data_IF_385788018367
#
_entry.id   IF_385788018367
#
_cell.length_a   1.000
_cell.length_b   1.000
_cell.length_c   1.000
_cell.angle_alpha   90.00
_cell.angle_beta   90.00
_cell.angle_gamma   90.00
#
_symmetry.space_group_name_H-M   'P 1'
#
loop_
_entity.id
_entity.type
_entity.pdbx_description
1 polymer ?
#
# COMPACT_ATOMS: atom_id res chain seq x y z
N UNK A 1 2.00 -8.29 -35.93
CA UNK A 1 0.97 -6.84 -36.05
C UNK A 1 2.27 -6.09 -34.50
N UNK A 2 3.19 -5.64 -35.15
CA UNK A 2 3.75 -4.93 -34.11
C UNK A 2 3.42 -3.54 -33.83
N UNK A 3 4.24 -2.51 -32.83
CA UNK A 3 3.47 -1.32 -32.08
C UNK A 3 4.07 -0.63 -33.14
N UNK A 4 4.59 -0.33 -33.93
CA UNK A 4 5.25 0.62 -34.79
C UNK A 4 4.06 0.66 -36.21
N UNK A 5 3.49 -0.59 -36.55
CA UNK A 5 2.15 -0.73 -37.49
C UNK A 5 0.99 -0.18 -36.32
N UNK A 6 0.37 -0.95 -35.19
CA UNK A 6 -0.32 -0.02 -34.34
C UNK A 6 -0.81 1.15 -34.72
N UNK A 7 0.48 1.70 -34.26
CA UNK A 7 0.53 3.46 -33.95
C UNK A 7 0.51 4.21 -35.42
N UNK A 8 0.46 3.31 -36.82
CA UNK A 8 0.67 3.84 -37.50
C UNK A 8 -0.97 3.99 -38.59
N UNK A 9 -1.34 2.95 -38.00
CA UNK A 9 -2.65 2.52 -38.51
C UNK A 9 -3.86 3.13 -37.79
N UNK A 10 -3.08 4.26 -36.12
CA UNK A 10 -3.95 4.48 -35.90
C UNK A 10 -3.80 6.55 -36.07
N UNK A 11 -2.69 6.68 -36.71
CA UNK A 11 -2.80 7.98 -37.45
C UNK A 11 -1.37 8.53 -36.79
N UNK A 12 -0.78 7.62 -36.35
CA UNK A 12 0.56 8.36 -35.29
C UNK A 12 1.95 7.55 -36.04
N UNK A 13 2.66 8.76 -37.00
CA UNK A 13 3.40 7.79 -38.00
C UNK A 13 4.26 7.88 -37.42
N UNK A 14 5.37 7.20 -37.11
CA UNK A 14 6.46 6.20 -36.42
C UNK A 14 7.61 6.12 -37.80
N UNK A 15 8.50 7.13 -37.00
CA UNK A 15 10.07 6.93 -37.83
C UNK A 15 11.24 6.13 -37.07
N UNK A 16 11.65 5.72 -38.19
CA UNK A 16 13.42 4.88 -37.64
C UNK A 16 14.46 5.58 -37.54
N UNK A 17 14.63 5.89 -36.27
CA UNK A 17 15.58 7.16 -35.54
C UNK A 17 17.03 6.78 -35.68
N UNK A 18 17.09 4.94 -35.29
CA UNK A 18 18.23 4.16 -34.90
C UNK A 18 18.44 3.41 -35.31
N UNK A 19 18.98 2.18 -36.00
CA UNK A 19 19.66 0.78 -36.32
C UNK A 19 20.15 0.30 -35.02
N UNK A 20 20.75 0.84 -33.42
CA UNK A 20 21.30 0.22 -32.43
C UNK A 20 20.33 -1.04 -31.86
N UNK A 21 20.86 -1.82 -31.17
CA UNK A 21 19.44 -2.57 -30.73
C UNK A 21 18.47 -3.59 -31.45
N UNK A 22 18.07 -3.56 -32.56
CA UNK A 22 16.98 -3.79 -33.06
C UNK A 22 16.21 -2.94 -33.68
N UNK A 23 16.97 -1.25 -33.91
CA UNK A 23 16.15 -0.41 -34.48
C UNK A 23 15.43 0.26 -33.33
N UNK A 24 15.63 1.38 -33.34
CA UNK A 24 14.88 2.70 -32.69
C UNK A 24 13.99 2.95 -33.52
N UNK A 25 12.59 3.76 -33.28
CA UNK A 25 12.44 4.68 -33.96
C UNK A 25 11.13 5.27 -33.41
N UNK A 26 10.74 6.81 -34.33
CA UNK A 26 10.12 7.74 -32.79
C UNK A 26 8.80 8.34 -33.61
N UNK A 27 8.12 8.51 -33.13
CA UNK A 27 7.15 9.77 -33.52
C UNK A 27 6.19 10.39 -32.40
N UNK A 28 5.22 10.56 -32.53
CA UNK A 28 4.30 12.23 -32.23
C UNK A 28 3.42 10.83 -30.74
N UNK A 29 3.31 11.64 -29.91
CA UNK A 29 2.54 10.11 -28.87
C UNK A 29 0.64 10.87 -28.86
N UNK A 30 -0.07 9.44 -28.40
CA UNK A 30 -1.27 9.94 -28.54
C UNK A 30 -1.62 10.12 -27.41
N UNK A 31 -1.07 10.21 -26.06
CA UNK A 31 -2.13 10.66 -25.18
C UNK A 31 -1.46 11.96 -24.59
N UNK A 32 -0.23 12.76 -24.98
CA UNK A 32 -0.13 13.80 -24.50
C UNK A 32 -0.54 15.11 -25.14
N UNK A 33 -0.57 14.60 -26.88
CA UNK A 33 -0.92 15.87 -27.45
C UNK A 33 0.21 16.88 -27.92
N UNK A 34 1.27 16.32 -28.21
CA UNK A 34 2.52 17.44 -28.81
C UNK A 34 3.55 16.46 -29.43
N UNK A 35 4.22 17.39 -29.67
CA UNK A 35 5.71 16.91 -30.25
C UNK A 35 5.27 15.81 -31.31
N UNK A 36 6.81 15.64 -32.56
CA UNK A 36 6.60 14.95 -33.52
C UNK A 36 7.75 13.78 -32.91
N UNK A 37 8.18 13.97 -32.03
CA UNK A 37 9.24 12.42 -31.49
C UNK A 37 9.35 12.24 -30.10
N UNK A 38 8.13 12.23 -29.55
CA UNK A 38 8.14 12.24 -27.92
C UNK A 38 8.22 10.73 -27.91
N UNK A 39 7.51 9.91 -28.41
CA UNK A 39 7.14 8.37 -28.25
C UNK A 39 8.40 7.58 -29.11
N UNK A 40 9.08 7.31 -28.16
CA UNK A 40 9.99 5.92 -28.71
C UNK A 40 9.82 4.62 -28.65
N UNK A 41 9.70 3.82 -30.14
CA UNK A 41 9.64 2.56 -30.10
C UNK A 41 10.72 1.32 -30.40
N UNK A 42 10.33 0.69 -29.94
CA UNK A 42 11.85 -0.73 -30.36
C UNK A 42 10.49 -1.96 -30.96
N UNK A 43 10.14 -2.18 -31.92
CA UNK A 43 9.03 -3.57 -32.59
C UNK A 43 10.04 -4.57 -32.23
N UNK A 44 10.88 -4.93 -32.09
CA UNK A 44 11.31 -6.17 -31.64
C UNK A 44 11.79 -6.49 -30.17
N UNK A 45 11.61 -5.69 -29.65
CA UNK A 45 11.72 -5.81 -28.28
C UNK A 45 10.35 -6.73 -27.71
N UNK A 46 10.24 -7.84 -26.92
CA UNK A 46 9.35 -8.03 -25.96
C UNK A 46 7.86 -8.84 -27.18
N UNK A 47 6.77 -8.82 -26.50
CA UNK A 47 5.91 -9.21 -27.30
C UNK A 47 5.15 -8.21 -28.48
N UNK A 48 5.58 -8.41 -29.32
CA UNK A 48 4.99 -7.54 -30.61
C UNK A 48 5.61 -5.67 -30.18
N UNK A 49 6.58 -5.49 -29.46
CA UNK A 49 7.18 -3.96 -29.47
C UNK A 49 7.40 -3.23 -28.12
N UNK A 50 7.91 -2.48 -27.52
CA UNK A 50 7.74 -1.93 -26.51
C UNK A 50 7.92 -0.44 -26.88
N UNK A 51 7.20 0.38 -25.92
CA UNK A 51 6.93 1.78 -26.72
C UNK A 51 7.34 2.28 -25.19
N UNK A 52 7.97 3.48 -25.46
CA UNK A 52 7.59 4.70 -23.76
C UNK A 52 7.66 6.40 -24.31
N UNK A 53 7.24 7.54 -24.08
CA UNK A 53 7.09 8.41 -24.19
C UNK A 53 7.78 9.22 -23.19
N UNK A 54 8.71 10.53 -23.86
CA UNK A 54 9.81 10.73 -22.47
C UNK A 54 8.79 11.92 -22.23
N UNK A 55 7.82 12.61 -22.38
CA UNK A 55 7.13 13.82 -21.91
C UNK A 55 5.92 13.39 -21.05
N UNK A 56 5.35 12.17 -21.30
CA UNK A 56 4.35 11.57 -19.96
C UNK A 56 4.83 10.67 -19.58
N UNK A 57 5.66 10.09 -19.64
CA UNK A 57 6.31 8.68 -18.99
C UNK A 57 5.55 7.25 -19.13
N UNK A 58 4.60 7.38 -20.27
CA UNK A 58 3.38 6.25 -20.23
C UNK A 58 4.30 5.65 -21.29
N UNK A 59 4.10 3.76 -20.70
CA UNK A 59 5.02 3.07 -21.55
C UNK A 59 4.25 1.72 -21.60
N UNK A 60 4.29 0.76 -22.63
CA UNK A 60 3.82 -0.43 -22.65
C UNK A 60 4.30 -1.20 -23.95
N UNK A 61 3.36 -2.48 -24.22
CA UNK A 61 3.84 -3.34 -25.50
C UNK A 61 2.34 -2.88 -26.09
N UNK A 62 2.12 -3.62 -27.15
CA UNK A 62 1.50 -3.75 -28.26
C UNK A 62 -0.26 -3.86 -27.65
N UNK A 63 -0.26 -4.94 -26.37
CA UNK A 63 -1.51 -5.07 -26.05
C UNK A 63 -1.39 -4.20 -24.43
N UNK A 64 -1.00 -3.61 -24.12
CA UNK A 64 -1.25 -2.40 -23.29
C UNK A 64 -1.26 -1.02 -24.25
N UNK A 65 -1.19 -0.52 -25.31
CA UNK A 65 -1.11 0.13 -26.51
C UNK A 65 -2.56 0.13 -27.13
N UNK A 66 -3.19 -1.31 -27.24
CA UNK A 66 -4.45 -1.41 -27.89
C UNK A 66 -5.81 -1.49 -26.17
N UNK A 67 -5.38 -1.44 -25.05
CA UNK A 67 -6.08 -1.50 -24.07
C UNK A 67 -6.28 -0.30 -23.75
N UNK A 68 -4.90 0.74 -23.74
CA UNK A 68 -5.27 2.11 -23.05
C UNK A 68 -5.63 3.02 -23.87
N UNK A 69 -5.65 3.32 -25.46
CA UNK A 69 -5.86 4.03 -26.64
C UNK A 69 -6.70 3.50 -27.11
N UNK A 70 -6.84 2.21 -27.64
CA UNK A 70 -8.07 1.94 -28.60
C UNK A 70 -9.11 1.05 -27.29
N UNK A 71 -8.81 1.44 -26.15
CA UNK A 71 -10.30 0.74 -24.94
C UNK A 71 -10.38 -0.48 -25.25
N UNK A 72 -9.71 -1.71 -25.54
CA UNK A 72 -9.88 -3.54 -25.71
C UNK A 72 -9.62 -4.01 -24.28
N UNK A 73 -10.43 -4.84 -23.88
CA UNK A 73 -10.52 -6.04 -23.19
C UNK A 73 -8.81 -6.49 -23.29
N UNK A 74 -8.43 -6.69 -22.36
CA UNK A 74 -6.82 -7.91 -22.61
C UNK A 74 -6.92 -9.13 -23.48
N UNK A 75 -8.40 -9.70 -23.62
CA UNK A 75 -8.97 -10.99 -24.53
C UNK A 75 -8.53 -10.22 -25.90
N UNK A 76 -9.25 -8.77 -26.28
CA UNK A 76 -9.67 -9.02 -27.49
C UNK A 76 -8.23 -7.95 -28.11
N UNK A 77 -7.39 -7.62 -26.97
CA UNK A 77 -5.71 -7.14 -27.38
C UNK A 77 -5.25 -8.07 -27.94
N UNK A 78 -4.98 -9.58 -27.35
CA UNK A 78 -4.40 -10.45 -28.05
C UNK A 78 -4.65 -11.38 -28.94
N UNK A 79 -5.45 -11.67 -29.26
CA UNK A 79 -6.44 -12.08 -29.79
C UNK A 79 -6.46 -11.08 -31.59
N UNK A 80 -6.45 -9.27 -31.37
CA UNK A 80 -6.37 -8.80 -32.26
C UNK A 80 -4.71 -8.57 -32.92
N UNK A 81 -3.69 -9.09 -31.90
CA UNK A 81 -2.05 -8.77 -32.39
C UNK A 81 -2.13 -10.60 -32.86
N UNK A 82 -2.84 -11.26 -33.15
CA UNK A 82 -2.46 -12.72 -33.33
C UNK A 82 -2.02 -13.79 -32.69
N UNK A 83 -2.31 -13.49 -31.43
CA UNK A 83 -1.89 -14.90 -30.32
C UNK A 83 -3.11 -15.64 -30.56
N UNK A 84 -2.89 -17.20 -31.03
CA UNK A 84 -3.90 -17.87 -30.59
C UNK A 84 -3.73 -18.42 -29.11
N UNK A 85 -4.30 -18.12 -28.25
CA UNK A 85 -5.01 -18.58 -27.02
C UNK A 85 -5.23 -19.97 -26.71
N UNK A 86 -3.65 -20.80 -27.24
CA UNK A 86 -3.72 -22.22 -26.62
C UNK A 86 -4.69 -22.97 -25.16
N UNK A 87 -5.63 -23.40 -25.44
CA UNK A 87 -6.26 -24.20 -24.05
C UNK A 87 -6.85 -23.39 -23.07
N UNK A 88 -7.82 -22.41 -23.26
CA UNK A 88 -8.88 -21.92 -22.48
C UNK A 88 -10.07 -22.34 -22.69
N UNK A 89 -10.59 -23.81 -22.20
CA UNK A 89 -11.79 -24.33 -22.49
C UNK A 89 -13.09 -23.30 -21.94
N UNK A 90 -13.99 -23.06 -22.29
CA UNK A 90 -15.33 -22.01 -22.09
C UNK A 90 -15.60 -22.29 -20.73
N UNK A 91 -15.25 -21.42 -19.79
CA UNK A 91 -15.99 -21.64 -18.18
C UNK A 91 -17.31 -20.09 -18.72
N UNK A 92 -17.82 -20.55 -18.87
CA UNK A 92 -19.26 -19.38 -18.69
C UNK A 92 -19.38 -19.36 -17.81
N UNK A 93 -19.53 -17.09 -17.47
CA UNK A 93 -19.42 -16.65 -16.39
C UNK A 93 -19.19 -17.06 -15.32
N UNK A 94 -17.84 -16.50 -14.84
CA UNK A 94 -17.60 -15.49 -13.86
C UNK A 94 -17.08 -14.18 -14.18
N UNK A 95 -17.97 -12.90 -13.31
CA UNK A 95 -18.06 -11.30 -13.68
C UNK A 95 -16.41 -10.97 -13.46
N UNK A 96 -16.42 -10.27 -13.42
CA UNK A 96 -14.92 -8.93 -12.98
C UNK A 96 -15.28 -9.42 -11.31
N UNK A 97 -14.36 -10.98 -11.32
CA UNK A 97 -14.02 -10.88 -9.82
C UNK A 97 -13.14 -10.41 -9.28
N UNK A 98 -13.02 -8.95 -8.48
CA UNK A 98 -12.00 -8.35 -8.03
C UNK A 98 -11.12 -9.32 -7.59
N UNK A 99 -10.13 -9.63 -7.76
CA UNK A 99 -9.09 -10.94 -7.46
C UNK A 99 -9.59 -10.90 -6.18
N UNK A 100 -10.06 -10.99 -4.84
CA UNK A 100 -10.12 -10.54 -3.94
C UNK A 100 -8.80 -10.96 -3.10
N UNK A 101 -7.93 -9.77 -3.03
CA UNK A 101 -6.79 -9.78 -2.01
C UNK A 101 -6.76 -10.97 -0.86
N UNK A 102 -6.40 -12.09 -0.87
CA UNK A 102 -6.59 -13.17 0.06
C UNK A 102 -4.63 -12.28 1.34
N UNK A 103 -4.57 -12.68 2.51
CA UNK A 103 -3.64 -12.22 3.31
C UNK A 103 -2.82 -13.75 2.71
N UNK A 104 -1.50 -13.20 2.96
CA UNK A 104 -0.63 -14.25 2.77
C UNK A 104 -0.23 -15.61 4.58
N UNK A 105 -0.88 -16.49 4.89
CA UNK A 105 -0.79 -17.62 5.83
C UNK A 105 0.48 -17.58 6.26
N UNK A 106 0.59 -17.69 7.59
CA UNK A 106 1.77 -17.19 8.34
C UNK A 106 2.25 -18.62 8.99
N UNK A 107 3.72 -18.95 8.81
CA UNK A 107 4.20 -20.27 8.79
C UNK A 107 5.03 -20.29 10.05
N UNK A 108 5.09 -21.56 11.25
CA UNK A 108 5.56 -21.54 12.57
C UNK A 108 6.77 -22.07 11.90
N UNK A 109 8.38 -21.53 12.07
CA UNK A 109 9.13 -22.89 11.88
C UNK A 109 9.74 -23.64 12.68
N UNK A 110 9.94 -24.96 12.18
CA UNK A 110 10.07 -25.92 12.85
C UNK A 110 10.97 -26.24 14.12
N UNK A 111 10.87 -26.82 15.13
CA UNK A 111 11.49 -27.19 16.21
C UNK A 111 13.19 -27.42 16.45
N UNK A 112 13.89 -28.44 15.07
CA UNK A 112 15.20 -27.69 15.45
C UNK A 112 15.69 -26.66 14.73
N UNK A 113 14.63 -25.82 13.41
CA UNK A 113 15.01 -24.30 13.36
C UNK A 113 14.77 -23.36 14.72
N UNK A 114 13.87 -23.72 15.81
CA UNK A 114 13.68 -22.77 16.37
C UNK A 114 14.30 -23.24 17.41
N UNK A 115 15.36 -24.27 17.82
CA UNK A 115 16.58 -24.54 18.53
C UNK A 115 17.91 -24.06 18.12
N UNK A 116 18.12 -24.21 16.80
CA UNK A 116 19.45 -23.60 16.23
C UNK A 116 19.09 -21.65 15.93
N UNK A 117 18.16 -21.17 16.03
CA UNK A 117 17.72 -19.73 16.46
C UNK A 117 18.26 -19.11 17.59
N UNK A 118 17.70 -20.04 18.49
CA UNK A 118 17.11 -20.05 20.20
C UNK A 118 19.14 -19.40 20.11
N UNK A 119 20.00 -20.34 19.53
CA UNK A 119 21.29 -20.36 19.93
C UNK A 119 22.16 -19.19 19.43
N UNK A 120 21.76 -18.83 17.68
CA UNK A 120 22.24 -17.98 17.28
C UNK A 120 21.68 -16.47 17.71
N UNK A 121 20.09 -16.53 18.18
CA UNK A 121 19.93 -15.27 19.00
C UNK A 121 20.35 -14.84 20.00
N UNK A 122 20.43 -15.62 21.05
CA UNK A 122 21.41 -15.56 22.77
C UNK A 122 22.88 -15.33 22.17
N UNK A 123 23.24 -15.84 21.29
CA UNK A 123 24.71 -15.40 20.87
C UNK A 123 25.04 -14.10 21.00
N UNK A 124 24.13 -13.88 19.92
CA UNK A 124 24.51 -12.54 19.28
C UNK A 124 24.07 -10.99 20.19
N UNK A 125 22.83 -11.34 21.08
CA UNK A 125 22.49 -10.49 22.08
C UNK A 125 23.63 -10.59 23.11
N UNK A 126 24.53 -11.34 23.59
CA UNK A 126 26.15 -11.75 24.05
C UNK A 126 26.60 -10.69 23.74
N UNK A 127 27.30 -10.89 22.14
CA UNK A 127 28.29 -10.29 21.39
C UNK A 127 28.10 -8.70 21.43
N UNK A 128 26.72 -8.21 21.05
CA UNK A 128 25.84 -6.75 21.01
C UNK A 128 26.53 -6.41 22.15
N UNK A 129 26.83 -6.52 23.31
CA UNK A 129 27.66 -5.90 24.59
C UNK A 129 28.87 -5.75 24.35
N UNK A 130 29.87 -6.88 24.14
CA UNK A 130 31.26 -6.91 24.09
C UNK A 130 31.53 -5.52 23.82
N UNK A 131 32.89 -5.48 24.69
CA UNK A 131 33.84 -4.17 24.34
C UNK A 131 34.97 -3.92 23.39
N UNK A 132 34.36 -4.74 22.23
CA UNK A 132 35.28 -4.29 20.93
C UNK A 132 34.79 -3.72 20.10
N UNK A 133 35.18 -3.06 18.97
CA UNK A 133 34.82 -2.31 18.07
C UNK A 133 33.42 -2.14 17.55
N UNK A 134 33.68 -3.31 16.57
CA UNK A 134 32.04 -3.35 15.95
C UNK A 134 31.15 -3.46 16.58
N UNK A 135 30.91 -3.88 18.03
CA UNK A 135 29.78 -3.82 18.61
C UNK A 135 29.11 -2.79 19.75
N UNK A 136 30.41 -1.83 19.51
CA UNK A 136 30.55 -0.53 20.73
C UNK A 136 30.13 0.43 19.21
N UNK A 137 30.42 -0.05 18.11
CA UNK A 137 29.94 0.90 17.39
C UNK A 137 28.22 1.08 16.81
N UNK A 138 27.74 -0.71 16.56
CA UNK A 138 26.44 -1.51 16.51
C UNK A 138 25.76 -0.37 17.28
N UNK A 139 26.39 -0.88 18.93
CA UNK A 139 25.12 -0.22 19.87
C UNK A 139 25.25 1.32 19.93
N UNK A 140 26.10 2.16 19.97
CA UNK A 140 26.18 3.33 19.44
C UNK A 140 24.97 3.98 18.36
N UNK A 141 25.20 3.43 17.01
CA UNK A 141 24.45 3.40 16.05
C UNK A 141 22.96 3.37 16.39
N UNK A 142 22.95 1.91 17.31
CA UNK A 142 21.23 1.84 17.65
C UNK A 142 20.72 2.72 18.81
N UNK A 143 21.81 3.60 19.79
CA UNK A 143 21.13 4.41 20.39
C UNK A 143 20.86 5.75 20.08
N UNK A 144 22.43 6.60 19.38
CA UNK A 144 22.60 7.22 18.99
C UNK A 144 21.42 8.14 17.56
N UNK A 145 21.49 6.70 16.45
CA UNK A 145 21.20 7.29 15.09
C UNK A 145 19.40 6.42 15.08
N UNK A 146 19.09 5.35 16.07
CA UNK A 146 17.78 4.87 15.53
C UNK A 146 17.14 5.20 17.21
N UNK A 147 17.92 6.01 17.99
CA UNK A 147 16.85 6.23 19.14
C UNK A 147 16.71 5.18 20.34
N UNK A 148 17.03 4.03 20.03
CA UNK A 148 16.49 3.00 20.80
C UNK A 148 17.59 2.66 22.78
N UNK A 149 16.54 2.68 23.50
CA UNK A 149 17.07 2.40 24.64
C UNK A 149 17.74 1.06 24.80
N UNK A 150 18.68 0.99 25.67
CA UNK A 150 19.34 -0.59 25.99
C UNK A 150 18.43 -1.43 26.35
N UNK A 151 16.91 -0.76 27.13
CA UNK A 151 16.28 -1.71 27.41
C UNK A 151 15.29 -2.41 26.04
N UNK A 152 14.82 -1.25 25.42
CA UNK A 152 14.15 -1.54 24.10
C UNK A 152 15.20 -2.56 23.15
N UNK A 153 16.38 -2.41 23.24
CA UNK A 153 17.48 -3.31 22.57
C UNK A 153 17.30 -4.31 23.29
N UNK A 154 17.47 -4.28 24.44
CA UNK A 154 17.47 -5.94 25.25
C UNK A 154 15.45 -6.81 24.94
N UNK A 155 14.98 -5.94 25.09
CA UNK A 155 13.37 -6.13 25.22
C UNK A 155 12.84 -7.03 23.65
N UNK A 156 13.75 -6.26 22.90
CA UNK A 156 13.73 -7.13 21.13
C UNK A 156 14.72 -8.06 21.11
N UNK A 157 15.68 -8.30 21.91
CA UNK A 157 16.43 -9.18 22.05
C UNK A 157 17.47 -8.86 20.60
N UNK A 158 17.94 -7.57 20.35
CA UNK A 158 18.46 -7.11 19.48
C UNK A 158 20.25 -7.53 19.44
N UNK A 159 20.70 -8.49 18.45
CA UNK A 159 22.20 -8.92 18.71
C UNK A 159 23.28 -8.48 17.39
N UNK A 160 24.09 -8.67 17.80
CA UNK A 160 25.46 -9.14 16.77
C UNK A 160 25.86 -10.18 16.16
N UNK A 161 26.48 -10.62 14.76
CA UNK A 161 26.96 -11.59 14.26
C UNK A 161 28.20 -10.39 13.83
N UNK A 162 29.72 -10.87 14.74
CA UNK A 162 30.57 -10.95 14.25
C UNK A 162 31.33 -10.32 13.28
N UNK A 163 31.38 -11.89 12.78
CA UNK A 163 31.78 -12.36 11.47
C UNK A 163 30.88 -13.54 10.26
N UNK A 164 31.20 -13.55 8.95
CA UNK A 164 30.18 -14.08 8.16
C UNK A 164 30.45 -15.08 8.48
N UNK A 165 29.42 -16.23 8.67
CA UNK A 165 29.50 -17.52 8.48
C UNK A 165 28.94 -18.72 7.46
N UNK A 166 29.04 -19.65 7.31
CA UNK A 166 28.27 -21.19 6.53
C UNK A 166 27.97 -21.91 7.32
N UNK A 167 26.50 -22.03 7.50
CA UNK A 167 25.84 -24.02 7.91
C UNK A 167 25.15 -24.33 7.07
N UNK A 168 25.13 -25.57 7.85
CA UNK A 168 24.60 -26.63 6.91
C UNK A 168 22.94 -26.44 7.06
N UNK A 169 22.20 -26.71 5.71
CA UNK A 169 20.79 -26.97 6.16
C UNK A 169 20.54 -27.67 6.96
N UNK A 170 21.00 -29.17 7.39
CA UNK A 170 20.57 -30.14 8.45
C UNK A 170 20.97 -29.20 9.62
N UNK A 171 21.89 -28.61 10.27
CA UNK A 171 22.46 -27.79 11.30
C UNK A 171 20.68 -26.99 11.45
N UNK A 172 20.16 -26.60 10.94
CA UNK A 172 18.65 -25.61 10.92
C UNK A 172 17.12 -26.35 10.70
N UNK A 173 18.09 -27.96 10.63
CA UNK A 173 16.71 -28.72 10.25
C UNK A 173 15.95 -28.60 9.30
N UNK A 174 16.71 -28.08 8.08
CA UNK A 174 15.79 -27.63 6.88
C UNK A 174 16.53 -28.72 5.75
N UNK A 175 16.09 -29.08 4.57
CA UNK A 175 15.70 -30.09 3.54
C UNK A 175 16.93 -29.17 2.88
N UNK A 176 18.31 -29.96 2.53
CA UNK A 176 19.68 -29.28 1.79
C UNK A 176 19.21 -29.13 0.19
N UNK A 177 19.54 -28.15 0.16
CA UNK A 177 19.49 -27.17 -1.08
C UNK A 177 20.77 -27.86 -1.56
N UNK A 178 20.90 -28.45 -3.17
CA UNK A 178 21.73 -28.73 -3.83
C UNK A 178 22.33 -27.63 -5.09
N UNK A 179 23.58 -27.30 -5.01
CA UNK A 179 24.07 -26.80 -6.44
C UNK A 179 24.22 -27.41 -7.52
N UNK A 180 24.57 -26.91 -8.64
CA UNK A 180 24.49 -27.38 -10.20
C UNK A 180 25.42 -28.94 -10.23
N UNK A 181 26.55 -28.33 -9.45
CA UNK A 181 27.93 -29.28 -9.49
C UNK A 181 27.15 -30.62 -8.34
N UNK A 182 25.87 -30.90 -7.68
CA UNK A 182 25.49 -31.84 -6.74
C UNK A 182 26.17 -31.70 -5.42
N UNK A 183 26.91 -30.11 -5.02
CA UNK A 183 27.23 -29.74 -3.74
C UNK A 183 25.87 -29.48 -2.97
N UNK A 184 26.22 -29.40 -1.46
CA UNK A 184 24.90 -29.19 -0.68
C UNK A 184 25.29 -27.43 -0.84
N UNK A 185 24.27 -26.43 -0.96
CA UNK A 185 24.41 -24.96 -0.43
C UNK A 185 24.73 -25.01 0.73
N UNK A 186 24.79 -23.63 1.27
CA UNK A 186 25.01 -23.45 3.16
C UNK A 186 24.40 -22.36 2.94
N UNK A 187 23.72 -22.27 4.30
CA UNK A 187 23.11 -20.96 4.95
C UNK A 187 24.17 -20.07 4.94
N UNK A 188 24.05 -18.99 4.40
CA UNK A 188 24.75 -17.71 4.88
C UNK A 188 24.46 -16.76 6.04
N UNK A 189 25.02 -16.94 7.01
CA UNK A 189 25.29 -15.73 8.18
C UNK A 189 25.58 -14.25 8.17
N UNK A 190 25.65 -13.83 7.14
CA UNK A 190 26.57 -12.51 6.87
C UNK A 190 26.63 -11.58 8.35
N UNK A 191 27.32 -10.99 8.87
CA UNK A 191 28.27 -10.26 9.73
C UNK A 191 27.06 -9.18 9.85
N UNK A 192 26.73 -8.64 11.02
CA UNK A 192 25.80 -6.99 11.29
C UNK A 192 25.01 -7.71 12.12
N UNK A 193 23.81 -6.96 12.52
CA UNK A 193 23.07 -6.26 13.63
C UNK A 193 21.65 -7.48 13.08
N UNK A 194 21.86 -8.52 14.09
CA UNK A 194 21.00 -9.61 14.32
C UNK A 194 19.05 -8.51 14.98
N UNK A 195 18.10 -8.68 13.86
CA UNK A 195 17.28 -8.67 14.18
C UNK A 195 15.97 -9.76 14.32
N UNK A 196 15.99 -10.09 15.40
CA UNK A 196 15.08 -11.50 15.18
C UNK A 196 13.64 -10.88 15.72
N UNK A 197 12.37 -11.69 15.38
CA UNK A 197 10.95 -11.66 16.11
C UNK A 197 10.92 -12.73 16.62
N UNK A 198 10.30 -11.93 17.79
CA UNK A 198 10.30 -13.00 18.61
C UNK A 198 8.76 -13.01 19.22
N UNK A 199 7.85 -14.33 19.22
CA UNK A 199 6.55 -14.14 20.38
C UNK A 199 6.82 -15.14 21.54
N UNK A 200 6.79 -14.91 22.55
CA UNK A 200 6.60 -15.28 23.67
C UNK A 200 8.34 -16.01 23.70
N UNK A 201 8.20 -17.39 24.20
CA UNK A 201 9.77 -18.27 23.79
C UNK A 201 10.47 -18.65 22.82
N UNK A 202 9.11 -18.45 21.33
CA UNK A 202 9.64 -18.45 20.24
C UNK A 202 10.19 -17.53 18.86
N UNK A 203 10.98 -17.93 18.26
CA UNK A 203 11.59 -16.92 17.05
C UNK A 203 11.34 -17.37 15.89
N UNK A 204 10.30 -16.34 15.37
CA UNK A 204 9.65 -16.47 14.18
C UNK A 204 10.29 -16.11 12.93
N UNK A 205 11.15 -15.41 13.15
CA UNK A 205 12.35 -14.95 12.00
C UNK A 205 13.81 -14.36 12.45
N UNK A 206 14.42 -14.29 11.87
CA UNK A 206 15.94 -13.76 11.98
C UNK A 206 16.13 -12.99 10.78
N UNK A 207 16.53 -11.46 10.72
CA UNK A 207 16.81 -10.37 9.55
C UNK A 207 18.32 -10.31 10.10
N UNK A 208 19.36 -10.57 9.06
CA UNK A 208 20.31 -10.21 9.70
C UNK A 208 20.37 -8.66 8.65
N UNK A 209 20.80 -7.60 9.91
CA UNK A 209 21.21 -5.96 8.59
C UNK A 209 22.51 -5.73 8.40
N UNK A 210 23.31 -5.76 7.35
CA UNK A 210 24.64 -5.40 7.09
C UNK A 210 25.18 -4.41 7.40
N UNK A 211 26.38 -4.25 7.74
CA UNK A 211 26.59 -2.77 7.82
C UNK A 211 26.81 -1.99 6.43
N UNK A 212 26.68 -0.54 5.96
CA UNK A 212 27.14 0.13 5.02
C UNK A 212 27.90 -0.17 4.07
N UNK A 213 29.52 -0.66 4.66
CA UNK A 213 30.83 -0.84 4.15
C UNK A 213 30.86 -1.91 3.62
N UNK A 214 29.75 -2.89 3.57
CA UNK A 214 29.85 -4.35 2.97
C UNK A 214 29.46 -4.10 2.01
N UNK A 215 28.63 -3.15 1.95
CA UNK A 215 27.41 -2.80 0.04
C UNK A 215 28.17 -2.06 -0.50
N UNK A 216 28.57 -2.99 -1.44
CA UNK A 216 29.68 -2.99 -2.43
C UNK A 216 29.57 -2.20 -3.90
N UNK A 217 27.88 -2.85 -3.78
CA UNK A 217 27.14 -2.31 -5.19
C UNK A 217 25.58 -2.52 -4.52
N UNK A 218 25.05 -1.47 -5.34
CA UNK A 218 23.28 -1.40 -5.40
C UNK A 218 22.68 -2.66 -4.96
N UNK A 219 23.08 -3.88 -5.85
CA UNK A 219 22.46 -5.32 -6.15
C UNK A 219 22.68 -5.92 -4.64
N UNK A 220 24.16 -5.73 -4.10
CA UNK A 220 24.14 -6.00 -2.56
C UNK A 220 22.95 -5.78 -1.34
N UNK A 221 22.36 -6.72 -0.70
CA UNK A 221 21.08 -6.97 0.03
C UNK A 221 21.81 -6.29 1.87
N UNK A 222 21.22 -5.15 1.79
CA UNK A 222 21.15 -3.93 3.33
C UNK A 222 20.74 -5.75 4.19
N UNK A 223 19.52 -5.88 3.73
CA UNK A 223 19.07 -7.06 4.95
C UNK A 223 19.04 -8.45 4.05
N UNK A 224 19.16 -9.49 5.23
CA UNK A 224 19.15 -10.74 5.11
C UNK A 224 18.59 -11.59 5.27
N UNK A 225 17.34 -11.98 5.25
CA UNK A 225 16.54 -13.22 6.22
C UNK A 225 16.77 -14.35 6.13
N UNK A 226 17.36 -15.04 7.09
CA UNK A 226 17.76 -16.78 7.29
C UNK A 226 16.36 -17.60 6.87
N UNK A 227 17.59 -18.48 6.20
CA UNK A 227 16.40 -19.42 5.40
C UNK A 227 15.80 -19.99 6.91
N UNK A 228 14.75 -20.83 6.34
CA UNK A 228 13.22 -21.19 7.21
C UNK A 228 12.89 -20.32 8.33
N UNK A 229 13.30 -19.15 8.28
CA UNK A 229 12.38 -17.79 8.59
C UNK A 229 11.17 -17.25 8.49
N UNK A 230 9.95 -17.48 8.86
CA UNK A 230 9.07 -16.69 7.99
C UNK A 230 8.95 -15.54 7.95
N UNK A 231 8.27 -15.30 6.54
CA UNK A 231 8.52 -13.80 6.17
C UNK A 231 7.35 -13.25 6.50
N UNK A 232 6.63 -13.38 7.71
CA UNK A 232 5.57 -12.18 8.22
C UNK A 232 5.81 -11.07 9.26
N UNK A 233 4.96 -9.80 8.82
CA UNK A 233 4.78 -8.85 9.33
C UNK A 233 5.53 -8.81 10.97
N UNK A 234 6.15 -7.65 11.52
CA UNK A 234 6.28 -7.60 12.57
C UNK A 234 4.85 -6.84 13.43
N UNK A 235 4.40 -7.22 14.36
CA UNK A 235 2.89 -6.67 14.77
C UNK A 235 3.76 -6.42 16.67
N UNK A 236 3.82 -5.89 16.77
CA UNK A 236 3.98 -4.98 18.32
C UNK A 236 2.95 -4.36 18.75
N UNK A 237 2.57 -4.74 20.06
CA UNK A 237 1.51 -4.30 20.81
C UNK A 237 0.34 -4.40 20.56
N UNK A 238 -0.18 -6.02 20.49
CA UNK A 238 -1.18 -5.89 19.33
C UNK A 238 -2.61 -5.51 19.65
N UNK A 239 -2.95 -5.40 21.26
CA UNK A 239 -4.03 -5.16 21.86
C UNK A 239 -4.24 -4.59 21.68
N UNK A 240 -3.55 -2.87 21.64
CA UNK A 240 -3.67 -1.83 21.45
C UNK A 240 -4.93 -1.11 20.65
N UNK A 241 -6.10 -0.49 20.67
CA UNK A 241 -7.05 0.12 20.05
C UNK A 241 -6.32 0.96 18.41
N UNK A 242 -5.12 1.79 18.89
CA UNK A 242 -4.55 2.23 17.19
C UNK A 242 -3.11 1.77 17.04
N UNK A 243 -3.43 1.88 16.03
CA UNK A 243 -1.92 1.04 14.72
C UNK A 243 -1.01 1.67 14.27
N UNK A 244 -0.04 1.77 14.39
CA UNK A 244 0.79 2.33 13.38
C UNK A 244 1.53 1.54 12.68
N UNK A 245 1.22 1.69 11.30
CA UNK A 245 2.04 0.78 10.10
C UNK A 245 3.28 1.81 9.78
N UNK A 246 4.41 0.93 9.56
CA UNK A 246 5.83 1.84 9.09
C UNK A 246 6.44 0.58 8.20
N UNK A 247 7.60 0.82 7.67
CA UNK A 247 8.38 0.33 6.70
C UNK A 247 9.38 -0.74 7.19
N UNK A 248 9.91 -0.34 8.27
CA UNK A 248 11.05 -1.32 9.07
C UNK A 248 10.80 -1.52 10.66
N UNK A 249 11.66 -2.37 10.80
CA UNK A 249 11.23 -3.57 12.45
C UNK A 249 11.99 -2.48 13.31
N UNK A 250 12.60 -1.74 13.17
CA UNK A 250 13.67 -0.66 13.90
C UNK A 250 12.76 0.77 14.50
N UNK A 251 11.49 0.93 13.11
CA UNK A 251 10.88 2.04 13.56
C UNK A 251 10.23 1.70 13.98
N UNK A 252 9.45 0.48 13.91
CA UNK A 252 8.14 -0.10 14.75
C UNK A 252 8.71 -0.44 16.66
N UNK A 253 10.07 -0.77 16.71
CA UNK A 253 10.33 -0.94 17.79
C UNK A 253 10.43 0.64 18.50
N UNK A 254 11.16 1.18 17.47
CA UNK A 254 11.13 3.21 18.38
C UNK A 254 9.37 3.51 18.28
N UNK A 255 8.73 3.67 17.34
CA UNK A 255 7.36 3.68 17.18
C UNK A 255 6.88 3.30 19.04
N UNK A 256 6.79 1.92 19.46
CA UNK A 256 5.96 1.12 20.51
C UNK A 256 7.07 1.82 21.74
N UNK A 257 8.78 2.23 21.80
CA UNK A 257 9.17 2.70 22.44
C UNK A 257 8.26 4.35 22.85
N UNK A 258 8.48 5.27 21.92
CA UNK A 258 7.84 6.78 22.17
C UNK A 258 6.87 6.74 22.34
N UNK A 259 5.86 5.54 22.33
CA UNK A 259 4.46 5.89 22.00
C UNK A 259 4.19 5.75 23.84
N UNK A 260 4.88 4.87 24.88
CA UNK A 260 4.57 4.50 26.03
C UNK A 260 3.21 4.12 25.65
N UNK A 261 2.85 3.02 24.98
CA UNK A 261 1.54 2.44 24.92
C UNK A 261 0.52 3.05 24.57
N UNK A 262 0.48 3.98 23.45
CA UNK A 262 -0.51 4.69 22.97
C UNK A 262 -1.22 4.19 21.59
N UNK A 263 0.09 3.53 21.60
CA UNK A 263 -0.16 2.59 19.55
C UNK A 263 0.57 1.61 20.09
N UNK A 264 0.24 0.83 19.19
CA UNK A 264 0.95 -0.51 18.77
C UNK A 264 1.45 -0.27 17.15
N UNK A 265 2.56 -1.29 16.74
CA UNK A 265 3.37 -0.38 15.67
C UNK A 265 3.45 -2.43 14.60
N UNK A 266 3.32 -1.58 13.47
CA UNK A 266 3.20 -3.16 12.37
C UNK A 266 4.34 -2.45 11.29
N UNK A 267 5.07 -3.39 10.86
CA UNK A 267 6.24 -3.07 10.07
C UNK A 267 5.97 -4.30 8.95
N UNK A 268 5.76 -3.77 7.88
CA UNK A 268 5.90 -4.73 6.32
C UNK A 268 7.13 -4.96 6.03
N UNK A 269 7.68 -5.05 6.20
CA UNK A 269 9.23 -4.44 5.19
C UNK A 269 9.55 -3.80 4.03
N UNK A 270 8.43 -3.54 3.74
CA UNK A 270 8.52 -2.79 2.24
C UNK A 270 7.40 -2.24 2.03
N UNK A 271 7.71 -1.07 1.38
CA UNK A 271 6.51 -0.40 1.40
C UNK A 271 5.27 -0.98 -0.03
N UNK A 272 5.72 -1.63 -0.45
CA UNK A 272 4.91 -2.39 -1.18
C UNK A 272 4.19 -3.64 -1.25
N UNK A 273 4.79 -4.25 -0.04
CA UNK A 273 4.16 -5.56 0.78
C UNK A 273 2.19 -4.82 1.50
N UNK A 274 1.72 -5.68 1.31
CA UNK A 274 0.24 -6.28 1.77
C UNK A 274 0.61 -6.94 3.45
N UNK A 275 -0.33 -6.72 3.67
CA UNK A 275 -0.27 -7.18 5.35
C UNK A 275 -0.68 -8.67 5.53
N UNK A 276 0.11 -9.30 6.19
CA UNK A 276 -0.48 -11.08 6.33
C UNK A 276 -1.33 -11.31 7.28
N UNK A 277 -1.81 -12.50 7.33
CA UNK A 277 -2.94 -12.56 8.18
C UNK A 277 -2.95 -12.42 9.65
N UNK A 278 -1.99 -12.60 9.81
CA UNK A 278 -1.89 -11.75 12.28
C UNK A 278 -2.00 -10.17 12.10
N UNK A 279 -1.29 -10.08 10.65
CA UNK A 279 -1.36 -8.16 10.91
C UNK A 279 -2.77 -8.27 10.55
N UNK A 280 -3.84 -8.47 9.32
CA UNK A 280 -4.98 -8.08 9.16
C UNK A 280 -5.93 -7.97 9.95
N UNK A 281 -5.73 -9.60 10.65
CA UNK A 281 -6.23 -9.44 12.08
C UNK A 281 -6.41 -8.32 13.44
N UNK A 282 -5.15 -7.83 13.69
CA UNK A 282 -5.08 -7.20 14.37
C UNK A 282 -5.14 -5.63 13.84
N UNK A 283 -5.05 -4.89 12.50
CA UNK A 283 -5.66 -4.31 11.60
C UNK A 283 -6.94 -4.39 12.01
N UNK A 284 -7.76 -4.98 11.75
CA UNK A 284 -9.44 -5.22 11.40
C UNK A 284 -10.39 -5.22 12.89
N UNK A 285 -9.29 -5.35 13.73
CA UNK A 285 -9.95 -4.87 15.44
C UNK A 285 -9.47 -3.31 16.30
N UNK A 286 -8.22 -2.90 15.12
CA UNK A 286 -8.30 -1.54 15.15
C UNK A 286 -8.72 -0.17 15.40
N UNK A 287 -9.45 0.59 16.27
CA UNK A 287 -10.23 1.48 16.04
C UNK A 287 -9.43 3.03 15.26
N UNK A 288 -8.02 2.78 14.63
CA UNK A 288 -7.34 3.96 14.25
C UNK A 288 -6.40 3.46 13.83
N UNK A 289 -5.57 3.00 12.44
CA UNK A 289 -4.36 2.72 11.60
C UNK A 289 -3.99 4.17 11.26
N UNK A 290 -3.01 4.18 11.78
CA UNK A 290 -2.38 5.69 11.07
C UNK A 290 -0.97 4.82 10.15
N UNK A 291 -1.16 5.11 8.95
CA UNK A 291 -0.39 4.72 7.69
C UNK A 291 1.02 5.84 7.52
N UNK A 292 2.18 5.16 7.99
CA UNK A 292 3.22 6.19 7.74
C UNK A 292 4.35 4.88 7.00
N UNK A 293 3.92 4.83 5.91
CA UNK A 293 4.78 4.01 4.69
C UNK A 293 5.45 4.96 3.81
N UNK A 294 6.70 4.80 3.35
CA UNK A 294 7.67 5.10 2.36
C UNK A 294 6.78 5.46 1.04
N UNK A 295 6.20 6.50 0.79
CA UNK A 295 5.20 6.77 -0.56
C UNK A 295 5.91 7.87 -1.72
N UNK A 296 6.68 7.07 -2.07
CA UNK A 296 7.68 8.03 -3.42
C UNK A 296 6.69 8.19 -4.78
N UNK A 297 6.48 9.51 -5.72
CA UNK A 297 5.35 9.86 -6.31
C UNK A 297 4.28 9.21 -7.21
N UNK A 298 4.87 7.78 -7.58
CA UNK A 298 4.85 6.99 -8.50
C UNK A 298 3.85 5.68 -8.22
N UNK A 299 3.63 5.35 -6.76
CA UNK A 299 3.28 4.34 -6.11
C UNK A 299 1.70 4.64 -5.26
N UNK A 300 2.02 5.84 -4.56
CA UNK A 300 1.76 6.25 -3.47
C UNK A 300 0.73 5.92 -3.57
N UNK A 301 -0.49 6.70 -4.58
CA UNK A 301 -1.97 6.73 -4.86
C UNK A 301 -2.49 5.26 -4.89
N UNK A 302 -1.88 4.65 -5.59
CA UNK A 302 -2.59 2.70 -5.66
C UNK A 302 -2.86 2.82 -4.32
N UNK A 303 -1.23 2.35 -3.94
CA UNK A 303 -0.97 1.51 -2.07
C UNK A 303 -1.97 2.27 -1.23
N UNK A 304 -2.00 3.69 -1.30
CA UNK A 304 -3.20 4.39 -0.74
C UNK A 304 -4.34 4.10 -0.88
N UNK A 305 -4.83 4.22 -1.63
CA UNK A 305 -6.47 3.66 -2.54
C UNK A 305 -6.39 2.25 -1.89
N UNK A 306 -5.50 0.95 -1.51
CA UNK A 306 -6.03 -0.06 -1.52
C UNK A 306 -6.31 0.25 0.45
N UNK A 307 -4.81 0.87 0.84
CA UNK A 307 -5.95 0.93 2.54
C UNK A 307 -6.76 1.47 2.85
N UNK A 308 -7.36 2.44 2.03
CA UNK A 308 -8.61 2.82 2.14
C UNK A 308 -9.83 1.87 1.68
N UNK A 309 -9.56 1.10 0.77
CA UNK A 309 -10.73 0.26 0.25
C UNK A 309 -10.63 -0.92 1.16
N UNK A 310 -9.72 -1.43 2.04
CA UNK A 310 -9.52 -2.48 3.21
C UNK A 310 -9.76 -2.48 4.62
N UNK A 311 -9.61 -1.11 4.92
CA UNK A 311 -9.61 -0.05 6.43
C UNK A 311 -10.19 0.70 6.02
N UNK A 312 -11.51 1.14 6.51
CA UNK A 312 -11.77 2.43 6.38
C UNK A 312 -11.66 3.39 7.18
N UNK A 313 -10.97 2.78 8.65
CA UNK A 313 -10.20 3.37 9.53
C UNK A 313 -8.72 3.81 9.59
N UNK A 314 -8.49 3.59 8.36
CA UNK A 314 -7.11 4.18 7.87
C UNK A 314 -6.84 5.48 7.69
N UNK A 315 -5.89 6.02 8.49
CA UNK A 315 -5.20 7.03 8.43
C UNK A 315 -3.99 7.57 7.81
N UNK A 316 -3.45 8.71 6.66
CA UNK A 316 -1.99 8.72 5.94
C UNK A 316 -1.46 9.60 7.00
N UNK A 317 -0.41 9.37 7.74
CA UNK A 317 0.57 9.59 8.36
C UNK A 317 1.58 9.88 8.42
N UNK A 318 1.87 10.76 7.21
CA UNK A 318 3.69 10.28 6.99
C UNK A 318 4.30 10.78 7.85
N UNK A 319 5.88 10.35 7.60
CA UNK A 319 7.01 11.18 8.93
C UNK A 319 6.81 12.86 8.32
N UNK A 320 7.43 13.35 9.39
CA UNK A 320 8.10 14.54 9.34
C UNK A 320 9.37 15.18 9.39
N UNK A 321 9.80 15.74 8.79
CA UNK A 321 11.00 16.33 8.38
C UNK A 321 11.97 15.29 7.86
N UNK A 322 11.84 14.21 7.87
CA UNK A 322 12.43 12.63 7.29
C UNK A 322 11.34 11.79 6.63
N UNK A 323 12.60 10.79 6.01
CA UNK A 323 11.87 9.53 5.52
C UNK A 323 10.93 8.40 6.16
N UNK A 324 11.72 8.23 7.44
CA UNK A 324 10.60 7.30 8.40
C UNK A 324 11.11 7.72 9.90
N UNK A 325 10.49 7.19 10.75
CA UNK A 325 10.52 7.80 12.23
C UNK A 325 11.88 7.83 12.79
N UNK A 326 12.70 6.95 12.40
CA UNK A 326 14.54 7.19 12.63
C UNK A 326 14.65 8.65 12.65
N UNK A 327 14.39 9.28 11.46
CA UNK A 327 15.07 10.48 10.27
C UNK A 327 14.40 11.16 10.97
N UNK A 328 12.81 11.58 11.51
CA UNK A 328 12.35 12.26 12.19
C UNK A 328 12.96 12.65 13.46
N UNK A 329 13.37 11.93 14.09
CA UNK A 329 14.15 11.78 15.31
C UNK A 329 15.53 12.38 15.36
N UNK A 330 16.31 12.21 14.04
CA UNK A 330 17.24 13.22 13.92
C UNK A 330 17.21 14.61 13.04
N UNK A 331 16.33 14.53 12.75
CA UNK A 331 15.73 16.30 12.30
C UNK A 331 15.08 17.08 13.53
N UNK A 332 15.49 16.26 15.02
CA UNK A 332 14.99 17.08 15.98
C UNK A 332 13.05 16.70 16.10
N UNK A 333 12.81 16.40 15.56
CA UNK A 333 11.27 16.05 15.59
C UNK A 333 11.01 14.97 16.57
N UNK A 334 10.08 15.33 17.65
CA UNK A 334 9.53 14.49 18.60
C UNK A 334 8.77 13.10 18.39
N UNK A 335 8.81 11.71 18.38
CA UNK A 335 8.09 10.85 17.86
C UNK A 335 6.96 10.98 18.24
N UNK A 336 6.56 10.68 20.13
CA UNK A 336 5.43 10.73 20.73
C UNK A 336 4.54 11.93 20.36
N UNK A 337 4.83 13.17 20.20
CA UNK A 337 4.60 14.45 19.76
C UNK A 337 3.84 14.35 18.30
N UNK A 338 4.31 13.26 17.30
CA UNK A 338 4.12 13.08 16.45
C UNK A 338 3.00 11.90 16.32
N UNK A 339 2.86 10.94 17.36
CA UNK A 339 1.88 10.66 17.56
C UNK A 339 0.36 10.48 17.69
N UNK A 340 0.91 11.77 18.83
CA UNK A 340 -0.39 11.71 19.84
C UNK A 340 -0.98 13.26 19.14
N UNK A 341 -0.14 13.68 17.91
CA UNK A 341 -1.17 14.70 16.79
C UNK A 341 -2.19 13.49 15.97
N UNK A 342 -1.16 12.80 15.13
CA UNK A 342 -1.65 11.71 14.90
C UNK A 342 -3.32 11.25 15.27
N UNK A 343 -3.61 11.14 16.54
CA UNK A 343 -4.35 10.56 17.12
C UNK A 343 -5.66 12.34 17.69
N UNK A 344 -5.30 12.58 17.88
CA UNK A 344 -5.96 14.57 18.01
C UNK A 344 -6.29 14.27 16.79
N UNK A 345 -5.85 14.68 15.16
CA UNK A 345 -6.62 14.57 14.15
C UNK A 345 -7.42 14.06 14.26
N UNK A 346 -7.55 12.63 13.99
CA UNK A 346 -8.86 11.48 13.93
C UNK A 346 -10.10 12.04 14.96
N UNK A 347 -9.10 12.06 15.91
CA UNK A 347 -10.55 12.68 17.24
C UNK A 347 -11.21 14.37 16.85
N UNK A 348 -10.62 14.97 15.83
CA UNK A 348 -11.45 16.28 15.93
C UNK A 348 -12.31 15.49 14.79
N UNK A 349 -11.90 14.40 13.72
CA UNK A 349 -12.93 13.93 12.52
C UNK A 349 -13.80 13.67 13.04
N UNK A 350 -13.60 12.44 14.07
CA UNK A 350 -14.82 11.65 14.72
C UNK A 350 -15.83 12.81 15.65
N UNK A 351 -15.23 13.80 16.33
CA UNK A 351 -16.08 14.64 17.09
C UNK A 351 -16.87 15.75 16.22
N UNK A 352 -16.10 16.24 14.60
CA UNK A 352 -17.14 16.79 13.80
C UNK A 352 -18.35 16.10 12.96
N UNK A 353 -17.82 14.91 12.88
CA UNK A 353 -19.02 13.85 12.51
C UNK A 353 -19.96 13.47 13.31
N UNK A 354 -19.51 13.87 14.89
CA UNK A 354 -20.81 13.53 16.10
C UNK A 354 -21.38 14.66 16.12
N UNK A 355 -21.39 15.99 16.27
CA UNK A 355 -21.42 17.16 16.15
C UNK A 355 -22.48 17.59 15.46
N UNK A 356 -22.43 16.79 14.29
CA UNK A 356 -23.69 17.41 12.96
C UNK A 356 -25.18 16.91 13.34
N UNK A 357 -25.87 17.46 13.37
CA UNK A 357 -26.96 17.78 14.04
C UNK A 357 -27.52 16.63 13.35
N UNK A 358 -27.91 15.00 13.57
CA UNK A 358 -28.29 14.36 13.34
C UNK A 358 -29.92 14.04 12.74
N UNK A 359 -30.41 15.10 13.28
CA UNK A 359 -31.78 15.56 12.43
C UNK A 359 -32.28 16.85 12.50
N UNK A 360 -32.12 17.19 11.16
CA UNK A 360 -32.54 18.09 10.46
C UNK A 360 -33.89 18.37 10.49
N UNK A 361 -35.09 18.99 11.41
CA UNK A 361 -36.37 18.62 11.19
C UNK A 361 -36.97 18.69 9.32
N UNK A 362 -37.69 18.41 9.05
CA UNK A 362 -37.96 18.12 7.91
C UNK A 362 -39.09 19.51 7.50
N UNK A 363 -39.56 20.07 8.25
CA UNK A 363 -40.19 21.55 8.37
C UNK A 363 -39.05 22.41 7.94
N UNK A 364 -38.15 22.66 8.78
CA UNK A 364 -36.83 23.56 8.39
C UNK A 364 -35.99 23.06 7.35
N UNK A 365 -35.96 21.90 6.68
CA UNK A 365 -35.69 22.27 5.24
C UNK A 365 -36.63 22.26 4.31
N UNK A 366 -37.66 22.51 4.43
CA UNK A 366 -38.95 22.55 3.56
C UNK A 366 -39.32 23.94 3.62
N UNK A 367 -39.00 24.88 4.41
CA UNK A 367 -38.93 26.76 4.73
C UNK A 367 -37.18 26.86 3.79
N UNK A 368 -36.53 26.27 3.85
CA UNK A 368 -35.36 26.37 3.29
C UNK A 368 -35.03 26.43 1.35
N UNK A 369 -36.22 25.44 1.28
CA UNK A 369 -36.83 25.27 -0.15
C UNK A 369 -37.49 26.10 -0.58
N UNK A 370 -38.06 26.98 0.18
CA UNK A 370 -39.66 27.88 0.01
C UNK A 370 -38.92 28.56 -0.79
N UNK A 371 -37.84 29.01 -1.41
CA UNK A 371 -37.03 30.23 -2.62
C UNK A 371 -36.87 29.86 -3.81
N UNK A 372 -37.53 28.50 -4.29
CA UNK A 372 -36.65 28.01 -6.01
C UNK A 372 -37.95 27.83 -6.90
N UNK A 373 -37.12 28.22 -7.66
CA UNK A 373 -38.08 28.06 -8.87
C UNK A 373 -39.10 26.74 -9.40
N UNK A 374 -40.17 27.26 -9.54
CA UNK A 374 -41.57 26.62 -10.26
C UNK A 374 -41.13 24.97 -10.84
N UNK A 375 -40.23 25.44 -11.68
CA UNK A 375 -39.49 24.38 -12.33
C UNK A 375 -38.41 22.74 -11.65
N UNK A 376 -37.99 23.29 -10.96
CA UNK A 376 -37.72 22.73 -9.94
C UNK A 376 -38.59 21.37 -8.90
N UNK A 377 -39.77 22.18 -8.79
CA UNK A 377 -41.09 21.27 -8.63
C UNK A 377 -41.12 19.97 -9.15
N UNK A 378 -41.59 20.76 -10.75
CA UNK A 378 -42.16 20.28 -11.75
C UNK A 378 -41.29 18.44 -12.49
N UNK A 379 -40.05 18.82 -12.04
CA UNK A 379 -39.22 18.40 -12.19
C UNK A 379 -39.16 16.94 -11.17
N UNK A 380 -39.18 17.09 -9.79
CA UNK A 380 -39.43 16.08 -8.67
C UNK A 380 -40.82 15.07 -8.97
N UNK A 381 -41.93 15.77 -9.56
CA UNK A 381 -43.61 15.32 -9.48
C UNK A 381 -43.57 14.19 -10.71
N UNK A 382 -42.32 14.46 -11.75
CA UNK A 382 -43.02 13.30 -13.00
C UNK A 382 -41.65 12.04 -13.02
N UNK A 383 -41.22 11.78 -11.63
CA UNK A 383 -40.41 10.81 -11.67
C UNK A 383 -41.24 9.49 -10.96
N UNK A 384 -41.30 8.32 -11.47
CA UNK A 384 -41.62 7.31 -10.06
C UNK A 384 -41.11 7.13 -9.36
N UNK A 385 -41.99 7.05 -8.20
CA UNK A 385 -41.65 6.64 -6.51
C UNK A 385 -41.29 5.09 -6.18
N UNK A 386 -40.80 4.54 -6.79
CA UNK A 386 -40.06 3.10 -6.65
C UNK A 386 -39.15 3.10 -5.28
N UNK A 387 -39.29 1.77 -4.29
CA UNK A 387 -38.52 1.96 -3.33
C UNK A 387 -36.66 1.33 -3.53
N UNK A 388 -36.65 1.31 -4.79
CA UNK A 388 -34.98 1.18 -5.11
C UNK A 388 -34.57 2.40 -5.38
N UNK A 389 -35.00 3.05 -5.60
CA UNK A 389 -34.30 5.13 -5.89
C UNK A 389 -32.90 5.31 -4.78
N UNK A 390 -32.05 4.96 -5.58
CA UNK A 390 -30.73 6.17 -5.27
C UNK A 390 -31.11 7.58 -4.50
N UNK A 391 -31.08 7.70 -3.81
CA UNK A 391 -30.65 9.38 -4.03
C UNK A 391 -29.29 10.11 -4.95
N UNK A 392 -29.35 10.78 -5.55
CA UNK A 392 -28.39 11.27 -6.24
C UNK A 392 -27.75 12.81 -5.44
N UNK A 393 -26.40 12.70 -5.66
CA UNK A 393 -26.05 13.89 -4.96
C UNK A 393 -27.20 15.38 -5.36
N UNK A 394 -27.22 15.62 -6.59
CA UNK A 394 -28.52 16.79 -6.48
C UNK A 394 -29.38 16.30 -5.73
N UNK A 395 -29.90 15.81 -4.96
CA UNK A 395 -31.23 15.41 -4.02
C UNK A 395 -30.47 15.74 -2.98
N UNK A 396 -29.57 15.67 -2.55
CA UNK A 396 -28.35 15.60 -1.59
C UNK A 396 -28.58 16.69 -0.87
N UNK A 397 -29.03 17.38 0.41
CA UNK A 397 -28.77 18.78 0.81
C UNK A 397 -27.33 19.17 0.83
N UNK A 398 -26.58 18.49 1.00
CA UNK A 398 -24.89 18.78 0.94
C UNK A 398 -24.19 19.09 0.02
N UNK A 399 -25.05 19.04 -1.46
CA UNK A 399 -24.60 19.46 -2.55
C UNK A 399 -24.72 21.02 -2.97
N UNK A 400 -23.39 21.81 -3.15
CA UNK A 400 -24.12 22.92 -3.56
C UNK A 400 -23.67 23.04 -4.96
N UNK A 401 -24.85 23.26 -6.27
CA UNK A 401 -24.02 23.47 -7.56
C UNK A 401 -22.98 24.73 -8.15
N UNK A 402 -22.02 24.91 -8.98
CA UNK A 402 -21.27 26.05 -9.52
C UNK A 402 -22.63 26.23 -10.16
N UNK A 403 -22.99 27.77 -10.33
CA UNK A 403 -23.92 28.20 -11.04
C UNK A 403 -24.32 28.03 -12.77
N UNK A 404 -25.54 28.02 -12.59
CA UNK A 404 -26.19 27.64 -13.94
C UNK A 404 -26.61 26.36 -15.04
N UNK A 405 -26.10 25.14 -13.89
CA UNK A 405 -26.80 24.03 -15.34
C UNK A 405 -28.03 23.77 -14.82
N UNK A 406 -28.54 24.44 -15.94
CA UNK A 406 -30.00 23.95 -16.29
C UNK A 406 -30.63 22.48 -16.47
N UNK A 407 -29.31 21.41 -16.34
CA UNK A 407 -29.40 19.98 -16.55
C UNK A 407 -28.94 19.59 -15.09
N UNK A 408 -30.14 18.71 -14.36
CA UNK A 408 -29.67 18.03 -12.92
C UNK A 408 -28.85 17.08 -13.17
N UNK A 409 -29.12 16.41 -14.57
CA UNK A 409 -28.70 15.10 -14.80
C UNK A 409 -26.52 15.23 -15.19
N UNK A 410 -26.23 16.37 -14.97
CA UNK A 410 -24.49 16.87 -15.43
C UNK A 410 -24.17 17.79 -14.74
N UNK A 411 -24.57 17.79 -13.78
CA UNK A 411 -24.54 19.41 -13.01
C UNK A 411 -23.02 19.36 -12.08
N UNK A 412 -21.84 19.81 -12.64
CA UNK A 412 -20.66 19.91 -11.42
C UNK A 412 -21.21 20.25 -9.88
N UNK A 413 -20.22 20.55 -9.08
CA UNK A 413 -21.28 20.86 -7.65
C UNK A 413 -20.00 20.77 -6.28
N UNK A 414 -20.05 21.57 -5.50
CA UNK A 414 -19.25 21.16 -4.22
C UNK A 414 -20.00 20.38 -3.29
N UNK A 415 -19.27 19.19 -2.89
CA UNK A 415 -20.19 18.63 -1.64
C UNK A 415 -19.73 18.93 -0.63
N UNK A 416 -20.16 19.55 0.42
CA UNK A 416 -20.08 20.04 2.07
C UNK A 416 -19.63 18.63 2.73
N UNK A 417 -20.54 18.25 2.53
CA UNK A 417 -19.97 16.96 3.20
C UNK A 417 -18.65 15.85 3.43
N UNK A 418 -18.04 16.11 1.78
CA UNK A 418 -17.19 15.80 1.15
C UNK A 418 -15.93 16.58 1.25
N UNK A 419 -16.01 17.65 1.66
CA UNK A 419 -15.56 18.97 0.71
C UNK A 419 -14.34 18.43 -0.04
N UNK A 420 -15.16 18.22 -1.28
CA UNK A 420 -15.04 18.19 -2.86
C UNK A 420 -15.91 18.53 -3.78
N UNK A 421 -15.55 18.36 -5.45
CA UNK A 421 -16.24 18.76 -6.34
C UNK A 421 -17.10 17.24 -6.54
N UNK A 422 -18.15 17.07 -7.11
CA UNK A 422 -19.05 15.90 -7.44
C UNK A 422 -20.25 16.34 -8.58
N UNK A 423 -19.75 14.93 -9.50
CA UNK A 423 -21.12 15.33 -10.14
C UNK A 423 -22.90 14.87 -9.31
N UNK A 424 -23.84 15.97 -9.61
CA UNK A 424 -24.95 15.70 -9.31
C UNK A 424 -25.50 14.32 -9.62
N UNK A 425 -24.98 13.83 -10.70
CA UNK A 425 -25.58 12.13 -10.68
C UNK A 425 -25.24 11.16 -10.14
N UNK A 426 -23.72 11.82 -9.40
CA UNK A 426 -22.93 10.51 -8.20
C UNK A 426 -24.25 10.13 -7.24
N UNK A 427 -23.66 9.20 -7.14
CA UNK A 427 -24.95 8.29 -5.49
C UNK A 427 -24.15 9.00 -4.32
N UNK A 428 -25.58 9.69 -3.99
CA UNK A 428 -25.54 10.37 -2.64
C UNK A 428 -24.73 9.31 -1.39
N UNK A 429 -24.23 10.15 -0.17
CA UNK A 429 -23.06 9.55 0.43
C UNK A 429 -23.87 8.62 1.35
N UNK A 430 -25.31 8.73 1.31
CA UNK A 430 -26.46 7.33 1.92
C UNK A 430 -27.16 6.97 1.52
N UNK A 431 -26.92 6.19 0.41
CA UNK A 431 -27.80 5.31 0.10
C UNK A 431 -27.82 3.99 0.74
N UNK A 432 -28.95 4.22 1.70
CA UNK A 432 -29.78 3.05 1.98
C UNK A 432 -28.46 2.05 3.22
N UNK A 433 -28.48 2.26 4.44
CA UNK A 433 -28.20 0.72 5.21
C UNK A 433 -28.57 1.26 6.91
N UNK A 434 -29.52 2.34 7.30
CA UNK A 434 -29.88 2.49 8.74
C UNK A 434 -31.02 3.17 8.75
N UNK A 435 -32.14 2.58 8.19
CA UNK A 435 -33.38 2.61 8.11
C UNK A 435 -34.42 1.64 7.69
N UNK A 436 -34.03 0.25 8.53
CA UNK A 436 -34.55 -0.82 8.84
C UNK A 436 -35.09 -1.32 10.14
N UNK A 437 -35.19 -0.36 11.31
CA UNK A 437 -35.10 -1.20 12.66
C UNK A 437 -35.51 -0.04 13.73
N UNK A 438 -36.72 0.48 13.21
CA UNK A 438 -37.11 1.98 14.02
C UNK A 438 -38.64 2.61 13.80
N UNK A 439 -39.03 1.46 13.02
CA UNK A 439 -40.76 1.59 12.60
C UNK A 439 -41.52 0.59 12.63
N UNK A 440 -41.77 -0.48 13.99
CA UNK A 440 -42.51 -1.42 14.43
C UNK A 440 -42.40 -0.69 16.29
N UNK A 441 -43.00 0.17 16.36
CA UNK A 441 -43.76 0.44 18.03
C UNK A 441 -43.71 1.46 18.39
N UNK A 442 -45.23 2.11 17.33
CA UNK A 442 -45.90 3.09 18.05
C UNK A 442 -47.59 2.66 17.57
N UNK A 443 -48.01 1.78 18.52
CA UNK A 443 -49.33 1.81 18.33
C UNK A 443 -50.54 1.92 17.21
N UNK A 444 -51.08 0.18 17.16
CA UNK A 444 -52.56 0.44 16.94
C UNK A 444 -52.72 -0.66 18.45
#
# INVERSE_FOLDING_TARGET
MTIVELLAADGFPIKKVASTGGGEYAGPCPFCGGGNDRLRCWPEQGHGGRWWCRQCGRFGDCIEYLKVFRKMSFKVAAQFVGKQLKGLSPSFGSGNTLRTWTPRETIFPTNPWQTRAKRLVEASERELFLPHTFAQRMLGWLKEHRGLSEETIKKFRLGLVPIDRWEGYEQWGLEPDLKADGNPKKIWLPRGLCIPLCNGGNILRIRIRRPKMDLKSGKDRRYYTIRGSDSRAVVLEPRREIQMVVESDLDAMLVVQEAHGLVGAISLGTAGKTPDEEAVKVLGHSRLILVSLDSDDAGAKAAWQWWLNHFSQARRWPPVGGKDPGDMRLAGVNVRDWIEAGIAEYRREEEDQMECPRTLDPDQVLSTMKGQDAEAIFYLADKPQTPERFLTCYECGHFIPAANSLNPTQAWGHCRKRNRGRYGVATACEALLECETKIMEVEL
#
